data_IF_319421222207
#
_entry.id   IF_319421222207
#
_cell.length_a   1.000
_cell.length_b   1.000
_cell.length_c   1.000
_cell.angle_alpha   90.00
_cell.angle_beta   90.00
_cell.angle_gamma   90.00
#
_symmetry.space_group_name_H-M   'P 1'
#
loop_
_entity.id
_entity.type
_entity.pdbx_description
1 polymer ?
#
# COMPACT_ATOMS: atom_id res chain seq x y z
N UNK A 1 -24.18 -8.88 11.62
CA UNK A 1 -25.49 -8.08 11.09
C UNK A 1 -24.97 -6.91 10.61
N UNK A 2 -25.17 -6.29 9.90
CA UNK A 2 -24.61 -4.78 9.52
C UNK A 2 -25.55 -3.85 10.14
N UNK A 3 -26.69 -4.23 11.12
CA UNK A 3 -27.50 -3.41 11.70
C UNK A 3 -26.47 -2.43 13.11
N UNK A 4 -25.60 -2.63 13.66
CA UNK A 4 -24.47 -1.93 13.89
C UNK A 4 -24.12 -0.91 13.21
N UNK A 5 -23.72 -1.21 12.24
CA UNK A 5 -23.40 -0.02 11.20
C UNK A 5 -24.50 1.10 10.83
N UNK A 6 -25.75 0.83 11.11
CA UNK A 6 -27.21 1.94 10.96
C UNK A 6 -27.49 2.38 12.09
N UNK A 7 -26.30 2.20 13.64
CA UNK A 7 -27.24 2.87 14.75
C UNK A 7 -26.89 4.28 14.26
N UNK A 8 -25.36 4.85 13.71
CA UNK A 8 -25.51 6.54 13.43
C UNK A 8 -26.25 6.99 12.59
N UNK A 9 -26.87 6.18 11.38
CA UNK A 9 -27.51 6.17 10.23
C UNK A 9 -26.66 6.43 9.05
N UNK A 10 -27.78 7.37 8.04
CA UNK A 10 -26.01 7.92 7.07
C UNK A 10 -25.24 9.10 7.12
N UNK A 11 -24.05 8.60 7.00
CA UNK A 11 -23.07 10.20 6.91
C UNK A 11 -23.31 10.99 6.04
N UNK A 12 -23.20 12.36 6.46
CA UNK A 12 -23.05 13.67 5.48
C UNK A 12 -22.24 13.70 4.58
N UNK A 13 -21.10 12.76 4.25
CA UNK A 13 -20.05 13.11 3.40
C UNK A 13 -19.29 11.76 3.04
N UNK A 14 -19.12 10.82 3.97
CA UNK A 14 -18.53 9.54 3.59
C UNK A 14 -18.53 8.37 4.96
N UNK A 15 -18.51 7.41 4.64
CA UNK A 15 -17.39 6.09 5.44
C UNK A 15 -16.10 5.84 5.58
N UNK A 16 -15.48 6.27 7.02
CA UNK A 16 -14.16 6.10 6.83
C UNK A 16 -14.15 4.81 7.60
N UNK A 17 -12.95 4.00 6.71
CA UNK A 17 -12.93 2.84 7.67
C UNK A 17 -11.34 2.44 7.89
N UNK A 18 -10.69 1.84 8.63
CA UNK A 18 -9.37 1.95 9.57
C UNK A 18 -9.15 0.61 10.33
N UNK A 19 -8.25 -0.24 10.67
CA UNK A 19 -7.92 -0.91 11.19
C UNK A 19 -7.72 -0.65 12.52
N UNK A 20 -7.56 0.35 13.00
CA UNK A 20 -6.94 1.60 13.65
C UNK A 20 -5.12 1.58 13.76
N UNK A 21 -4.35 1.90 15.28
CA UNK A 21 -2.99 1.75 15.10
C UNK A 21 -2.37 0.87 14.73
N UNK A 22 -3.18 -0.47 14.41
CA UNK A 22 -2.11 -1.38 14.30
C UNK A 22 -3.26 -2.37 13.57
N UNK A 23 -2.14 -3.31 12.34
CA UNK A 23 -2.81 -4.44 11.83
C UNK A 23 -3.61 -5.34 12.30
N UNK A 24 -4.87 -5.90 12.27
CA UNK A 24 -5.52 -6.88 12.62
C UNK A 24 -4.98 -7.69 12.92
N UNK A 25 -4.43 -8.67 12.29
CA UNK A 25 -4.11 -9.74 12.13
C UNK A 25 -2.37 -9.96 13.12
N UNK A 26 -1.69 -8.47 12.97
CA UNK A 26 -0.71 -8.54 13.87
C UNK A 26 -0.88 -8.51 15.08
N UNK A 27 -1.87 -7.80 15.23
CA UNK A 27 -2.91 -6.99 16.84
C UNK A 27 -2.97 -8.54 17.55
N UNK A 28 -3.93 -9.55 16.46
CA UNK A 28 -4.16 -10.75 17.24
C UNK A 28 -3.58 -12.06 17.35
N UNK A 29 -2.75 -11.89 16.60
CA UNK A 29 -1.98 -13.08 16.34
C UNK A 29 -0.01 -12.99 16.55
N UNK A 30 0.75 -13.85 17.28
CA UNK A 30 2.11 -13.28 17.21
C UNK A 30 3.23 -14.02 15.74
N UNK A 31 3.95 -13.63 15.35
CA UNK A 31 4.73 -14.38 14.66
C UNK A 31 4.49 -15.60 13.93
N UNK A 32 4.56 -16.31 15.08
CA UNK A 32 4.39 -17.98 15.43
C UNK A 32 3.13 -18.28 15.02
N UNK A 33 2.33 -16.98 14.83
CA UNK A 33 0.63 -17.60 14.18
C UNK A 33 -0.06 -18.17 15.75
N UNK A 34 0.39 -17.92 16.93
CA UNK A 34 -0.26 -18.13 17.80
C UNK A 34 -1.21 -16.59 18.30
N UNK A 35 -2.42 -17.36 18.63
CA UNK A 35 -2.97 -16.02 19.05
C UNK A 35 -2.93 -15.40 20.28
N UNK A 36 -2.83 -14.13 20.66
CA UNK A 36 -2.81 -13.23 21.71
C UNK A 36 -4.38 -13.74 22.59
N UNK A 37 -4.21 -13.20 23.93
CA UNK A 37 -5.35 -12.93 24.70
C UNK A 37 -5.95 -11.57 24.90
N UNK A 38 -4.95 -10.84 24.94
CA UNK A 38 -5.35 -9.53 24.82
C UNK A 38 -4.90 -8.53 23.46
N UNK A 39 -5.57 -7.31 24.01
CA UNK A 39 -5.38 -6.34 22.46
C UNK A 39 -5.55 -4.67 22.95
N UNK A 40 -4.15 -4.45 22.93
CA UNK A 40 -3.84 -3.11 23.72
C UNK A 40 -4.40 -1.82 22.91
N UNK A 41 -5.44 -1.89 21.97
CA UNK A 41 -6.41 -1.03 21.56
C UNK A 41 -7.26 -1.27 21.55
N UNK A 42 -7.91 -2.76 22.36
CA UNK A 42 -9.25 -2.71 22.65
C UNK A 42 -9.92 -1.66 23.96
N UNK A 43 -10.92 -0.93 24.38
CA UNK A 43 -11.18 -1.05 25.86
C UNK A 43 -11.08 -1.85 26.86
N UNK A 44 -10.24 -1.89 28.08
CA UNK A 44 -9.81 -3.20 29.14
C UNK A 44 -8.84 -3.91 28.64
N UNK A 45 -8.43 -3.67 27.45
CA UNK A 45 -7.53 -4.89 26.89
C UNK A 45 -8.05 -5.88 26.45
N UNK A 46 -9.17 -5.94 26.02
CA UNK A 46 -10.13 -7.47 25.71
C UNK A 46 -9.82 -8.20 24.59
N UNK A 47 -8.90 -8.86 24.18
CA UNK A 47 -8.65 -9.39 22.92
C UNK A 47 -10.35 -10.17 22.45
N UNK A 48 -10.05 -10.06 21.02
CA UNK A 48 -10.95 -10.66 19.90
C UNK A 48 -12.34 -9.62 19.88
N UNK A 49 -12.29 -8.17 20.07
CA UNK A 49 -12.43 -7.73 19.68
C UNK A 49 -13.07 -7.05 18.75
N UNK A 50 -12.03 -6.66 17.61
CA UNK A 50 -11.50 -6.44 16.39
C UNK A 50 -11.94 -7.70 15.45
N UNK A 51 -12.21 -7.86 14.76
CA UNK A 51 -11.97 -9.34 13.69
C UNK A 51 -10.66 -8.79 12.64
N UNK A 52 -10.68 -10.37 12.42
CA UNK A 52 -9.40 -10.38 11.13
C UNK A 52 -9.73 -9.86 10.40
N UNK A 53 -8.53 -9.32 9.06
CA UNK A 53 -9.03 -8.29 8.52
C UNK A 53 -10.06 -6.84 8.43
N UNK A 54 -10.16 -6.35 9.70
CA UNK A 54 -10.82 -5.37 9.99
C UNK A 54 -11.50 -4.84 8.63
N UNK A 55 -10.30 -3.91 8.25
CA UNK A 55 -10.81 -2.92 7.29
C UNK A 55 -12.03 -3.73 6.38
N UNK A 56 -11.34 -5.35 5.60
CA UNK A 56 -12.56 -5.69 4.93
C UNK A 56 -13.94 -6.21 5.36
N UNK A 57 -13.58 -6.29 6.80
CA UNK A 57 -14.79 -7.01 7.49
C UNK A 57 -15.76 -5.57 7.42
N UNK A 58 -15.30 -4.51 8.34
CA UNK A 58 -16.13 -3.69 8.21
C UNK A 58 -16.32 -3.00 7.38
N UNK A 59 -15.52 -2.83 6.08
CA UNK A 59 -15.98 -2.29 4.63
C UNK A 59 -17.43 -2.87 4.02
N UNK A 60 -17.47 -4.25 4.29
CA UNK A 60 -18.31 -5.01 3.76
C UNK A 60 -19.76 -5.23 4.49
N UNK A 61 -19.44 -4.73 5.51
CA UNK A 61 -20.86 -4.51 6.60
C UNK A 61 -21.51 -3.30 6.22
N UNK A 62 -20.55 -2.10 6.13
CA UNK A 62 -20.94 -0.40 5.72
C UNK A 62 -21.40 -0.66 4.21
N UNK A 63 -21.01 -1.48 3.41
CA UNK A 63 -21.32 -1.78 1.87
C UNK A 63 -22.99 -2.56 1.85
N UNK A 64 -23.33 -3.45 3.05
CA UNK A 64 -24.29 -3.85 2.88
C UNK A 64 -25.51 -3.13 4.00
N UNK A 65 -24.80 -2.25 4.62
CA UNK A 65 -25.75 -0.59 5.40
C UNK A 65 -26.23 0.13 4.36
N UNK A 66 -25.06 0.81 3.51
CA UNK A 66 -24.92 1.49 2.39
C UNK A 66 -24.13 1.49 1.51
N UNK A 67 -24.98 0.88 0.59
CA UNK A 67 -24.50 0.47 -0.83
C UNK A 67 -23.99 2.24 -2.00
N UNK A 68 -24.59 3.00 -1.56
CA UNK A 68 -24.79 4.36 -2.31
C UNK A 68 -23.81 5.32 -2.14
N UNK A 69 -23.23 5.40 -0.31
CA UNK A 69 -22.63 6.20 0.41
C UNK A 69 -21.02 5.51 -0.47
N UNK A 70 -20.01 6.94 -0.52
CA UNK A 70 -18.66 6.83 -0.57
C UNK A 70 -18.09 5.87 0.72
N UNK A 71 -17.11 5.26 0.29
CA UNK A 71 -16.37 4.52 1.06
C UNK A 71 -15.34 4.54 0.97
N UNK A 72 -14.31 5.34 1.77
CA UNK A 72 -13.23 5.58 1.97
C UNK A 72 -11.90 4.55 2.84
N UNK A 73 -10.76 3.70 2.71
CA UNK A 73 -9.94 3.29 3.59
C UNK A 73 -8.87 3.72 4.39
N UNK A 74 -8.44 3.56 5.01
CA UNK A 74 -7.05 4.07 5.43
C UNK A 74 -6.46 2.98 6.49
N UNK A 75 -5.38 3.63 7.13
CA UNK A 75 -4.35 3.23 8.20
C UNK A 75 -3.39 1.93 7.30
N UNK A 76 -2.24 1.40 8.24
CA UNK A 76 -1.77 0.49 8.10
C UNK A 76 -1.72 -0.56 7.23
N UNK A 77 -2.91 -0.99 7.84
CA UNK A 77 -3.22 -2.38 6.98
C UNK A 77 -3.83 -1.93 5.46
N UNK A 78 -4.41 -1.04 5.50
CA UNK A 78 -5.33 -0.31 3.85
C UNK A 78 -3.72 -0.26 3.66
N UNK A 79 -2.91 0.67 3.82
CA UNK A 79 -1.85 1.09 3.43
C UNK A 79 -0.37 0.26 2.81
N UNK A 80 -0.31 -0.75 2.99
CA UNK A 80 0.46 -1.99 3.06
C UNK A 80 -0.58 -2.75 1.75
N UNK A 81 -1.18 -2.87 1.81
CA UNK A 81 -2.29 -3.44 1.29
C UNK A 81 -2.88 -3.28 -0.34
N UNK A 82 -2.08 -2.31 -0.55
CA UNK A 82 -2.77 -0.84 -2.00
C UNK A 82 -2.40 -1.48 -3.11
N UNK A 83 -1.52 -2.26 -3.26
CA UNK A 83 -1.14 -2.92 -4.25
C UNK A 83 -0.76 -4.38 -3.90
N UNK A 84 -1.20 -5.11 -4.80
CA UNK A 84 -0.45 -6.59 -4.94
C UNK A 84 0.38 -6.92 -3.82
N UNK A 85 0.21 -8.03 -2.86
CA UNK A 85 1.04 -8.19 -1.47
C UNK A 85 1.15 -9.44 -1.17
N UNK A 86 2.11 -10.07 -0.88
CA UNK A 86 2.49 -11.47 -0.34
C UNK A 86 1.73 -11.69 1.07
N UNK A 87 0.92 -12.02 1.11
CA UNK A 87 -0.06 -12.42 2.38
C UNK A 87 0.38 -13.32 3.17
N UNK A 88 1.18 -13.30 4.50
CA UNK A 88 2.07 -14.14 5.71
C UNK A 88 1.17 -15.01 6.04
N UNK A 89 -0.41 -14.69 6.30
CA UNK A 89 -0.96 -15.59 7.16
C UNK A 89 -1.64 -16.40 6.23
N UNK A 90 -1.72 -16.33 4.86
CA UNK A 90 -2.49 -17.25 3.95
C UNK A 90 -1.51 -18.12 3.33
N UNK A 91 -0.25 -17.63 3.42
CA UNK A 91 0.57 -18.06 2.35
C UNK A 91 0.40 -18.00 0.84
N UNK A 92 -0.09 -16.69 0.84
CA UNK A 92 -0.45 -16.40 -0.93
C UNK A 92 -0.25 -14.96 -1.64
N UNK A 93 0.03 -14.53 -2.57
CA UNK A 93 -0.07 -13.65 -3.07
C UNK A 93 -1.50 -12.92 -3.16
N UNK A 94 -2.05 -12.05 -2.55
CA UNK A 94 -3.21 -11.36 -2.44
C UNK A 94 -3.53 -10.32 -3.63
N UNK A 95 -4.60 -10.19 -4.15
CA UNK A 95 -4.46 -8.55 -4.72
C UNK A 95 -4.87 -7.39 -3.81
N UNK A 96 -4.88 -6.17 -4.29
CA UNK A 96 -4.91 -4.91 -3.23
C UNK A 96 -6.54 -5.17 -2.98
N UNK A 97 -6.06 -4.91 -1.63
CA UNK A 97 -7.56 -4.77 -0.47
C UNK A 97 -8.53 -3.76 -0.98
N UNK A 98 -8.23 -2.60 -1.99
CA UNK A 98 -9.58 -1.80 -2.81
C UNK A 98 -10.45 -2.98 -3.24
N UNK A 99 -10.25 -3.83 -4.03
CA UNK A 99 -10.77 -5.14 -4.54
C UNK A 99 -11.53 -5.59 -3.59
N UNK A 100 -11.72 -6.10 -2.84
CA UNK A 100 -11.59 -7.46 -1.20
C UNK A 100 -12.90 -6.47 -0.30
N UNK A 101 -12.52 -5.08 -0.26
CA UNK A 101 -13.42 -3.99 0.76
C UNK A 101 -14.26 -3.29 -0.24
N UNK A 102 -14.11 -3.27 -1.54
CA UNK A 102 -15.17 -2.67 -2.34
C UNK A 102 -15.11 -0.79 -1.92
N UNK A 103 -14.44 -0.25 -1.53
CA UNK A 103 -14.08 0.70 -1.10
C UNK A 103 -13.72 2.00 -2.61
N UNK A 104 -13.72 2.94 -2.96
CA UNK A 104 -13.81 4.00 -3.54
C UNK A 104 -12.82 4.79 -3.80
N UNK A 105 -11.92 4.87 -2.39
CA UNK A 105 -11.05 5.54 -2.28
C UNK A 105 -10.21 4.99 -1.19
N UNK A 106 -9.01 5.13 -1.45
CA UNK A 106 -7.55 4.42 -0.32
C UNK A 106 -6.67 5.24 0.16
N UNK A 107 -6.53 6.29 1.27
CA UNK A 107 -5.84 6.96 1.44
C UNK A 107 -4.48 6.20 2.38
N UNK A 108 -3.17 6.48 2.23
CA UNK A 108 -2.08 5.98 2.38
C UNK A 108 -0.61 7.00 2.90
N UNK A 109 0.18 6.28 3.70
CA UNK A 109 1.13 7.41 4.25
C UNK A 109 0.70 8.42 5.60
N UNK A 110 1.21 9.62 5.09
CA UNK A 110 0.79 10.48 6.25
C UNK A 110 -0.61 11.26 5.65
N UNK A 111 -1.70 10.70 5.70
CA UNK A 111 -2.88 11.29 5.10
C UNK A 111 -3.69 11.99 5.39
N UNK A 112 -3.18 13.04 6.33
CA UNK A 112 -4.16 13.96 7.01
C UNK A 112 -4.40 15.26 5.97
N UNK A 113 -3.75 15.50 5.47
CA UNK A 113 -3.57 16.49 4.29
C UNK A 113 -4.74 15.60 3.03
N UNK A 114 -4.77 14.60 2.96
CA UNK A 114 -5.22 13.83 1.59
C UNK A 114 -7.03 13.38 2.30
N UNK A 115 -7.04 13.74 3.30
CA UNK A 115 -8.24 13.63 4.13
C UNK A 115 -9.33 14.76 4.06
N UNK A 116 -8.51 15.72 4.52
CA UNK A 116 -8.86 16.98 4.96
C UNK A 116 -9.18 17.20 3.60
N UNK A 117 -8.53 16.96 2.47
CA UNK A 117 -8.75 17.57 0.67
C UNK A 117 -10.06 16.89 0.23
N UNK A 118 -10.14 15.73 0.51
CA UNK A 118 -10.82 14.71 -0.08
C UNK A 118 -12.14 15.17 0.62
N UNK A 119 -12.53 15.44 2.00
CA UNK A 119 -13.71 15.72 2.88
C UNK A 119 -14.09 16.97 2.46
N UNK A 120 -13.40 17.97 2.16
CA UNK A 120 -13.73 18.91 1.55
C UNK A 120 -13.85 18.99 0.04
N UNK A 121 -13.61 18.09 -0.67
CA UNK A 121 -14.38 18.03 -1.98
C UNK A 121 -15.75 17.48 -1.72
N UNK A 122 -16.06 16.44 -1.12
CA UNK A 122 -16.90 15.84 -1.11
C UNK A 122 -17.78 16.64 -0.50
N UNK A 123 -17.63 17.20 0.26
CA UNK A 123 -18.53 18.47 0.66
C UNK A 123 -18.91 19.53 0.00
N UNK A 124 -18.12 19.76 -0.82
CA UNK A 124 -18.45 20.46 -2.42
C UNK A 124 -19.22 20.14 -3.56
N UNK A 125 -19.84 18.30 -3.00
CA UNK A 125 -20.67 17.87 -3.90
C UNK A 125 -19.97 17.10 -5.07
N UNK A 126 -18.33 17.23 -5.10
CA UNK A 126 -17.82 16.07 -6.13
C UNK A 126 -17.85 14.87 -5.77
N UNK A 127 -18.25 14.25 -6.80
CA UNK A 127 -18.38 12.29 -6.78
C UNK A 127 -16.69 11.61 -6.41
N UNK A 128 -16.84 11.02 -5.53
CA UNK A 128 -15.77 10.14 -4.63
C UNK A 128 -14.62 9.54 -6.13
N UNK A 129 -15.56 9.32 -7.21
CA UNK A 129 -14.72 8.62 -8.47
C UNK A 129 -14.27 9.91 -9.13
N UNK A 130 -14.27 11.10 -8.93
CA UNK A 130 -13.42 12.40 -9.98
C UNK A 130 -12.75 12.50 -9.03
N UNK A 131 -12.23 12.30 -7.64
CA UNK A 131 -11.17 12.20 -7.30
C UNK A 131 -10.09 11.36 -6.98
N UNK A 132 -9.05 12.17 -8.33
CA UNK A 132 -7.60 10.98 -8.75
C UNK A 132 -6.60 12.35 -8.30
N UNK A 133 -6.25 13.16 -8.47
CA UNK A 133 -5.52 14.36 -8.05
C UNK A 133 -4.90 14.47 -7.00
N UNK A 134 -5.36 13.84 -5.65
CA UNK A 134 -5.12 13.46 -4.77
C UNK A 134 -3.74 13.14 -4.54
N UNK A 135 -2.87 13.41 -3.93
CA UNK A 135 -1.39 12.70 -3.40
C UNK A 135 -1.91 12.10 -2.39
N UNK A 136 -1.66 10.77 -2.13
CA UNK A 136 -1.05 10.02 -1.49
C UNK A 136 -2.82 8.87 -1.31
N UNK A 137 -3.17 8.62 -2.16
CA UNK A 137 -4.31 7.81 -2.64
C UNK A 137 -4.25 6.72 -4.00
N UNK A 138 -4.89 6.51 -3.62
CA UNK A 138 -5.24 4.74 -4.34
C UNK A 138 -6.72 4.60 -4.66
N UNK A 139 -6.34 4.33 -5.82
CA UNK A 139 -8.03 3.74 -6.40
C UNK A 139 -7.97 2.61 -7.75
N UNK A 140 -8.65 1.84 -8.00
CA UNK A 140 -9.06 0.80 -8.87
C UNK A 140 -9.45 1.65 -10.32
N UNK A 141 -8.51 1.88 -11.08
CA UNK A 141 -8.89 1.95 -12.16
C UNK A 141 -8.89 0.56 -13.26
N UNK A 142 -10.11 1.12 -14.09
CA UNK A 142 -10.44 0.38 -15.28
C UNK A 142 -9.62 0.19 -16.27
N UNK A 143 -8.85 1.41 -16.67
CA UNK A 143 -8.27 1.30 -18.07
C UNK A 143 -7.18 2.31 -17.70
N UNK A 144 -5.73 2.37 -18.14
CA UNK A 144 -4.89 3.35 -18.13
C UNK A 144 -5.65 4.58 -18.67
N UNK A 145 -5.35 5.97 -17.90
CA UNK A 145 -5.47 7.26 -18.21
C UNK A 145 -4.47 7.64 -19.53
N UNK A 146 -5.36 8.26 -20.67
CA UNK A 146 -4.42 8.60 -21.92
C UNK A 146 -2.95 9.37 -21.91
N UNK A 147 -3.13 10.36 -21.57
CA UNK A 147 -2.60 11.16 -20.44
C UNK A 147 -1.14 10.68 -19.55
N UNK A 148 -1.08 9.30 -19.29
CA UNK A 148 0.10 8.86 -18.61
C UNK A 148 0.86 8.25 -19.60
N UNK A 149 2.38 8.63 -19.19
CA UNK A 149 3.70 7.67 -20.09
C UNK A 149 3.39 6.57 -19.23
N UNK A 150 3.38 5.72 -19.23
CA UNK A 150 4.01 4.36 -19.23
C UNK A 150 5.37 3.56 -18.83
N UNK A 151 5.73 3.73 -17.45
CA UNK A 151 7.04 3.11 -17.62
C UNK A 151 7.52 1.33 -17.25
N UNK A 152 7.56 0.48 -17.67
CA UNK A 152 7.44 -0.65 -17.74
C UNK A 152 8.74 -0.83 -16.47
N UNK A 153 8.11 -1.72 -15.53
CA UNK A 153 9.29 -1.80 -14.44
C UNK A 153 9.47 -2.98 -14.61
N UNK A 154 9.40 -4.29 -15.30
CA UNK A 154 10.27 -5.29 -15.90
C UNK A 154 11.65 -4.58 -16.56
N UNK A 155 11.86 -3.51 -16.97
CA UNK A 155 13.63 -2.64 -17.59
C UNK A 155 14.07 -2.52 -16.55
N UNK A 156 13.96 -2.44 -15.56
CA UNK A 156 14.30 -1.76 -14.07
C UNK A 156 14.50 -3.00 -13.19
N UNK A 157 13.29 -4.01 -12.92
CA UNK A 157 13.82 -5.38 -11.83
C UNK A 157 13.64 -6.50 -12.39
N UNK A 158 14.60 -6.71 -12.96
CA UNK A 158 15.02 -7.66 -14.15
C UNK A 158 15.03 -9.31 -13.44
N UNK A 159 13.76 -10.37 -13.26
CA UNK A 159 13.59 -11.37 -12.60
C UNK A 159 14.93 -12.32 -12.91
N UNK A 160 15.39 -12.43 -11.77
CA UNK A 160 16.66 -13.18 -11.89
C UNK A 160 17.28 -13.46 -10.13
N UNK A 161 18.28 -14.44 -10.41
CA UNK A 161 19.33 -14.23 -8.97
C UNK A 161 19.16 -13.02 -8.72
N UNK A 162 19.55 -12.57 -7.04
CA UNK A 162 19.78 -11.09 -6.70
C UNK A 162 21.34 -11.04 -6.67
N UNK A 163 21.59 -9.80 -7.24
CA UNK A 163 22.74 -9.44 -7.04
C UNK A 163 23.40 -9.88 -5.35
N UNK A 164 24.45 -10.24 -5.56
CA UNK A 164 25.45 -10.21 -3.82
C UNK A 164 25.13 -9.41 -3.10
N UNK A 165 24.44 -9.10 -2.05
CA UNK A 165 24.60 -7.22 -1.67
C UNK A 165 26.06 -7.94 -0.57
N UNK A 166 27.12 -6.40 -1.29
CA UNK A 166 28.13 -6.59 -1.09
C UNK A 166 28.12 -6.19 0.36
N UNK A 167 28.50 -7.19 1.17
CA UNK A 167 28.50 -6.84 3.01
C UNK A 167 29.42 -5.33 3.42
N UNK A 168 28.39 -4.86 3.99
CA UNK A 168 29.05 -3.18 4.06
C UNK A 168 30.54 -3.40 5.46
N UNK A 169 30.65 -4.32 5.74
CA UNK A 169 32.06 -4.84 6.67
C UNK A 169 33.15 -4.79 5.87
N UNK A 170 33.12 -5.02 4.66
CA UNK A 170 34.46 -5.18 4.00
C UNK A 170 34.82 -3.85 3.62
N UNK A 171 36.32 -3.57 4.13
CA UNK A 171 37.20 -2.65 3.43
C UNK A 171 37.56 -2.28 2.47
N UNK A 172 36.76 -1.42 1.37
CA UNK A 172 37.34 -1.62 0.05
C UNK A 172 38.42 -0.94 -0.30
N UNK A 173 39.13 -0.24 0.39
CA UNK A 173 40.11 0.62 0.66
C UNK A 173 41.68 -0.44 0.86
N UNK A 174 41.65 -1.88 1.24
CA UNK A 174 42.90 -2.17 1.17
C UNK A 174 42.52 -3.07 0.41
N UNK A 175 44.20 -3.14 -0.35
CA UNK A 175 44.61 -3.95 -1.66
C UNK A 175 44.79 -5.48 -1.13
N UNK A 176 44.81 -6.04 0.41
CA UNK A 176 44.84 -7.55 0.57
C UNK A 176 43.55 -8.34 0.35
N UNK A 177 42.43 -7.92 0.05
CA UNK A 177 41.25 -8.95 -0.58
C UNK A 177 41.05 -9.26 -2.05
N UNK A 178 42.58 -9.38 -2.27
CA UNK A 178 42.20 -9.85 -3.74
C UNK A 178 41.97 -10.76 -4.62
N UNK A 179 42.08 -11.99 -3.20
CA UNK A 179 42.26 -13.53 -3.42
C UNK A 179 40.98 -14.29 -2.49
N UNK A 180 40.12 -14.01 -4.02
CA UNK A 180 39.12 -15.29 -3.41
C UNK A 180 37.94 -15.10 -3.68
N UNK A 181 38.03 -14.90 -5.37
CA UNK A 181 36.68 -15.23 -6.83
C UNK A 181 37.22 -15.04 -8.07
N UNK A 182 36.72 -16.47 -8.87
CA UNK A 182 37.69 -16.84 -9.72
C UNK A 182 36.98 -15.44 -10.86
N UNK A 183 37.74 -15.43 -11.66
CA UNK A 183 38.27 -14.81 -12.81
C UNK A 183 36.86 -14.56 -13.29
N UNK A 184 36.41 -13.14 -13.48
CA UNK A 184 35.30 -12.15 -14.29
C UNK A 184 36.51 -11.07 -14.50
N UNK A 185 36.57 -10.78 -15.88
CA UNK A 185 37.76 -10.18 -15.76
C UNK A 185 37.14 -8.22 -15.66
N UNK A 186 37.89 -7.71 -14.74
CA UNK A 186 37.75 -6.64 -14.17
C UNK A 186 38.52 -5.42 -15.08
N UNK A 187 37.10 -5.26 -16.10
CA UNK A 187 37.27 -4.03 -17.22
C UNK A 187 37.05 -3.00 -15.99
N UNK A 188 38.12 -1.39 -15.89
CA UNK A 188 37.98 -0.67 -15.05
C UNK A 188 36.84 -0.25 -15.47
N UNK A 189 35.67 -0.27 -14.09
CA UNK A 189 34.54 1.06 -14.29
C UNK A 189 34.86 1.67 -14.23
N UNK A 190 34.94 2.68 -15.44
CA UNK A 190 34.84 4.34 -15.53
C UNK A 190 33.98 4.70 -15.11
N UNK A 191 34.07 5.13 -13.97
CA UNK A 191 33.18 6.31 -13.14
C UNK A 191 32.90 6.94 -14.20
N UNK A 192 31.49 6.99 -14.86
CA UNK A 192 30.82 8.11 -15.89
C UNK A 192 29.49 8.74 -13.96
N UNK A 193 30.37 9.84 -14.32
CA UNK A 193 29.46 10.77 -13.44
C UNK A 193 27.94 10.41 -13.70
N UNK A 194 27.11 9.94 -13.01
CA UNK A 194 25.77 9.31 -13.26
C UNK A 194 25.38 11.29 -13.26
N UNK A 195 25.18 11.53 -14.21
CA UNK A 195 24.81 13.02 -14.53
C UNK A 195 23.25 12.94 -14.79
N UNK A 196 22.68 12.85 -13.89
CA UNK A 196 21.02 13.59 -13.66
C UNK A 196 20.76 14.57 -14.40
N UNK A 197 20.09 14.08 -15.78
CA UNK A 197 20.30 15.13 -16.76
C UNK A 197 18.75 14.87 -15.96
N UNK A 198 18.72 16.09 -15.87
CA UNK A 198 17.16 17.04 -16.12
C UNK A 198 16.44 16.43 -16.96
N UNK A 199 15.40 15.37 -16.51
CA UNK A 199 14.82 15.11 -17.68
C UNK A 199 13.82 16.32 -18.53
N UNK A 200 13.97 16.27 -19.49
CA UNK A 200 13.20 17.46 -20.54
C UNK A 200 11.69 16.67 -20.40
N UNK A 201 11.61 15.53 -20.16
CA UNK A 201 10.07 14.81 -19.91
C UNK A 201 9.47 14.48 -19.03
N UNK A 202 10.46 15.70 -18.23
CA UNK A 202 9.78 15.06 -16.51
C UNK A 202 8.31 15.76 -16.27
N UNK A 203 7.65 16.64 -16.59
CA UNK A 203 6.81 17.19 -17.09
C UNK A 203 5.59 16.76 -17.45
N UNK A 204 5.64 15.55 -17.60
CA UNK A 204 4.62 14.53 -18.35
C UNK A 204 4.07 13.71 -17.02
N UNK A 205 2.96 13.73 -16.92
CA UNK A 205 2.37 12.52 -15.70
C UNK A 205 2.76 11.25 -16.30
N UNK A 206 3.62 10.32 -15.45
CA UNK A 206 4.20 8.86 -15.71
C UNK A 206 3.80 8.36 -14.67
N UNK A 207 3.85 7.06 -14.89
CA UNK A 207 2.87 5.59 -13.92
C UNK A 207 3.88 4.83 -14.24
N UNK A 208 4.37 4.01 -13.14
CA UNK A 208 4.84 2.70 -13.09
C UNK A 208 3.83 1.34 -13.50
N UNK A 209 4.48 0.39 -14.57
CA UNK A 209 3.18 -0.62 -14.93
C UNK A 209 4.52 -2.04 -13.87
N UNK A 210 3.60 -2.53 -13.02
CA UNK A 210 3.62 -3.49 -12.44
C UNK A 210 3.81 -4.73 -13.52
N UNK A 211 4.46 -5.69 -13.09
CA UNK A 211 4.63 -6.80 -13.85
C UNK A 211 3.33 -7.50 -13.30
N UNK A 212 2.40 -8.32 -14.34
CA UNK A 212 1.17 -9.13 -14.53
C UNK A 212 1.91 -10.42 -13.93
N UNK A 213 1.69 -11.14 -12.61
CA UNK A 213 2.10 -12.20 -11.88
C UNK A 213 0.82 -13.13 -11.54
#
# INVERSE_FOLDING_TARGET
>A
SAEAFTALGRPNLFFGVSAGNMDSMINRYTADRKRRNDDAYTPGNVGGKRPDRAVIVYSQRVREAYRDVPLIIGSIEASLRRIAHYDYWSDKVRRSILLDSQADLLLYGNAERALVDVAHRLAAGEPVKQIRDVRGTAYVCKRLPEAYRVIDSTSIDLVGPIDQPVNPYIDTSSPACADASEAGQSEALEVVPVRLLDRPEADEQAVIRLPAY
#
